data_IF_524166396252
#
_entry.id   IF_524166396252
#
_cell.length_a   1.000
_cell.length_b   1.000
_cell.length_c   1.000
_cell.angle_alpha   90.00
_cell.angle_beta   90.00
_cell.angle_gamma   90.00
#
_symmetry.space_group_name_H-M   'P 1'
#
loop_
_entity.id
_entity.type
_entity.pdbx_description
1 polymer ?
#
# COMPACT_ATOMS: atom_id res chain seq x y z
N UNK A 1 -30.79 -23.23 -24.86
CA UNK A 1 -29.93 -22.10 -25.10
C UNK A 1 -29.85 -22.01 -23.30
N UNK A 2 -29.02 -21.84 -22.91
CA UNK A 2 -28.54 -21.68 -20.96
C UNK A 2 -28.55 -20.01 -20.91
N UNK A 3 -29.13 -19.07 -20.00
CA UNK A 3 -28.88 -17.47 -20.01
C UNK A 3 -27.74 -17.52 -19.89
N UNK A 4 -26.64 -16.11 -21.07
CA UNK A 4 -26.00 -16.26 -20.86
C UNK A 4 -25.40 -15.19 -19.24
N UNK A 5 -24.68 -15.93 -18.55
CA UNK A 5 -23.93 -15.40 -17.58
C UNK A 5 -23.35 -14.36 -17.75
N UNK A 6 -24.49 -12.98 -17.32
CA UNK A 6 -24.20 -11.55 -17.90
C UNK A 6 -22.62 -11.74 -17.01
N UNK A 7 -21.53 -11.25 -17.44
CA UNK A 7 -20.56 -10.94 -16.54
C UNK A 7 -20.55 -9.67 -15.85
N UNK A 8 -21.91 -9.40 -14.74
CA UNK A 8 -22.06 -8.28 -13.91
C UNK A 8 -21.12 -7.54 -13.91
N UNK A 9 -20.69 -6.51 -14.21
CA UNK A 9 -19.64 -5.85 -13.85
C UNK A 9 -19.62 -4.74 -12.87
N UNK A 10 -18.49 -3.95 -12.17
CA UNK A 10 -18.92 -3.31 -11.06
C UNK A 10 -19.48 -2.24 -10.52
N UNK A 11 -20.21 -1.80 -12.20
CA UNK A 11 -21.06 -1.00 -12.11
C UNK A 11 -22.49 -1.29 -12.26
N UNK A 12 -23.00 -2.43 -12.66
CA UNK A 12 -24.16 -3.05 -12.52
C UNK A 12 -24.53 -3.36 -10.98
N UNK A 13 -23.35 -3.52 -10.00
CA UNK A 13 -23.70 -3.88 -8.98
C UNK A 13 -24.04 -2.50 -8.47
N UNK A 14 -23.04 -1.56 -8.54
CA UNK A 14 -23.41 -0.43 -7.89
C UNK A 14 -24.55 0.30 -8.24
N UNK A 15 -24.98 0.58 -9.20
CA UNK A 15 -26.21 0.83 -9.83
C UNK A 15 -27.27 0.22 -9.24
N UNK A 16 -27.53 -1.08 -9.22
CA UNK A 16 -28.08 -2.13 -8.38
C UNK A 16 -29.04 -1.59 -6.71
N UNK A 17 -27.33 -1.51 -6.06
CA UNK A 17 -27.61 -1.15 -4.99
C UNK A 17 -27.87 0.32 -4.68
N UNK A 18 -27.99 0.89 -5.61
CA UNK A 18 -28.11 2.48 -5.35
C UNK A 18 -30.17 2.89 -5.69
N UNK A 19 -30.72 1.72 -6.72
CA UNK A 19 -31.65 1.98 -6.71
C UNK A 19 -32.56 0.99 -5.66
N UNK A 20 -31.96 0.19 -4.43
CA UNK A 20 -32.58 -0.15 -3.38
C UNK A 20 -33.53 1.10 -2.78
N UNK A 21 -35.26 0.10 -2.13
CA UNK A 21 -35.40 1.52 -1.66
C UNK A 21 -35.65 1.02 -0.63
N UNK A 22 -35.04 0.18 0.13
CA UNK A 22 -34.71 -0.06 1.89
C UNK A 22 -33.23 -0.56 2.07
N UNK A 23 -33.14 -0.04 3.30
CA UNK A 23 -31.66 -0.58 3.64
C UNK A 23 -31.65 -1.96 3.59
N UNK A 24 -33.03 -2.89 3.98
CA UNK A 24 -33.39 -4.18 4.09
C UNK A 24 -33.11 -5.02 2.79
N UNK A 25 -33.59 -4.26 1.74
CA UNK A 25 -33.44 -4.65 0.33
C UNK A 25 -32.68 -4.74 0.05
N UNK A 26 -31.31 -3.66 0.11
CA UNK A 26 -30.10 -3.54 -0.19
C UNK A 26 -29.20 -4.68 0.62
N UNK A 27 -29.66 -4.85 2.21
CA UNK A 27 -29.07 -5.73 3.15
C UNK A 27 -28.86 -7.74 2.30
N UNK A 28 -30.42 -7.80 1.93
CA UNK A 28 -30.89 -9.03 0.86
C UNK A 28 -29.87 -8.89 -0.30
N UNK A 29 -29.99 -8.34 -1.08
CA UNK A 29 -29.18 -7.97 -2.25
C UNK A 29 -27.83 -8.21 -2.07
N UNK A 30 -26.60 -7.73 -1.07
CA UNK A 30 -25.31 -7.81 -1.06
C UNK A 30 -25.45 -9.19 -0.18
N UNK A 31 -26.09 -9.40 0.42
CA UNK A 31 -25.94 -10.94 1.13
C UNK A 31 -26.22 -12.22 -0.03
N UNK A 32 -27.10 -12.24 -0.76
CA UNK A 32 -26.97 -12.79 -2.31
C UNK A 32 -26.06 -12.67 -3.08
N UNK A 33 -25.14 -11.77 -3.50
CA UNK A 33 -23.82 -11.53 -4.03
C UNK A 33 -23.07 -12.07 -3.57
N UNK A 34 -22.68 -11.67 -2.24
CA UNK A 34 -21.68 -12.70 -1.35
C UNK A 34 -21.67 -13.72 -1.36
N UNK A 35 -22.96 -14.61 -1.60
CA UNK A 35 -22.90 -16.17 -1.38
C UNK A 35 -22.41 -16.46 -2.96
N UNK A 36 -22.74 -15.96 -3.79
CA UNK A 36 -22.50 -16.55 -5.06
C UNK A 36 -21.01 -16.42 -4.92
N UNK A 37 -20.34 -15.02 -4.65
CA UNK A 37 -18.99 -14.60 -4.61
C UNK A 37 -18.09 -15.84 -4.04
N UNK A 38 -19.04 -16.14 -2.98
CA UNK A 38 -17.87 -17.42 -1.73
C UNK A 38 -17.66 -18.49 -2.76
N UNK A 39 -19.18 -19.07 -3.70
CA UNK A 39 -19.02 -20.27 -4.11
C UNK A 39 -18.27 -20.10 -5.50
N UNK A 40 -18.01 -19.20 -6.16
CA UNK A 40 -17.48 -18.79 -6.77
C UNK A 40 -15.86 -18.56 -7.50
N UNK A 41 -15.22 -18.37 -6.18
CA UNK A 41 -13.62 -18.29 -6.01
C UNK A 41 -12.72 -18.81 -6.85
N UNK A 42 -12.84 -20.43 -6.42
CA UNK A 42 -12.44 -21.22 -6.42
C UNK A 42 -12.14 -21.83 -8.29
N UNK A 43 -13.23 -21.43 -9.00
CA UNK A 43 -13.63 -21.57 -9.89
C UNK A 43 -13.45 -20.40 -10.98
N UNK A 44 -12.65 -19.20 -10.98
CA UNK A 44 -12.40 -17.98 -11.74
C UNK A 44 -11.03 -18.25 -12.18
N UNK A 45 -10.74 -17.39 -13.33
CA UNK A 45 -9.21 -17.02 -14.23
C UNK A 45 -9.67 -15.96 -13.11
N UNK A 46 -7.72 -15.42 -13.51
CA UNK A 46 -7.56 -14.39 -12.27
C UNK A 46 -7.86 -12.90 -13.31
N UNK A 47 -8.58 -12.42 -14.16
CA UNK A 47 -9.13 -11.59 -13.97
C UNK A 47 -10.93 -11.66 -13.88
N UNK A 48 -10.91 -12.96 -13.78
CA UNK A 48 -12.56 -12.53 -13.24
C UNK A 48 -12.46 -12.75 -11.30
N UNK A 49 -11.57 -12.70 -10.96
CA UNK A 49 -11.17 -13.12 -9.48
C UNK A 49 -11.19 -11.59 -9.29
N UNK A 50 -10.14 -11.19 -10.08
CA UNK A 50 -10.14 -9.01 -10.07
C UNK A 50 -11.43 -8.78 -10.04
N UNK A 51 -12.22 -9.29 -11.05
CA UNK A 51 -13.83 -8.59 -11.11
C UNK A 51 -14.27 -8.79 -9.64
N UNK A 52 -14.39 -10.40 -9.34
CA UNK A 52 -15.04 -10.49 -7.85
C UNK A 52 -14.75 -10.03 -6.58
N UNK A 53 -12.52 -9.80 -6.73
CA UNK A 53 -12.41 -8.91 -5.60
C UNK A 53 -13.28 -7.16 -5.65
N UNK A 54 -12.95 -7.05 -6.81
CA UNK A 54 -13.51 -5.61 -6.32
C UNK A 54 -15.11 -5.15 -6.49
N UNK A 55 -16.11 -6.14 -6.73
CA UNK A 55 -17.12 -6.34 -6.05
C UNK A 55 -17.18 -6.35 -4.46
N UNK A 56 -16.71 -7.10 -4.07
CA UNK A 56 -16.58 -7.63 -2.64
C UNK A 56 -15.89 -6.40 -1.64
N UNK A 57 -14.98 -5.79 -2.03
CA UNK A 57 -14.11 -5.00 -2.12
C UNK A 57 -15.49 -3.28 -1.65
N UNK A 58 -16.19 -3.46 -2.92
CA UNK A 58 -16.98 -2.35 -2.83
C UNK A 58 -18.34 -2.07 -1.73
N UNK A 59 -18.44 -3.66 -1.42
CA UNK A 59 -19.54 -4.34 -0.26
C UNK A 59 -18.72 -3.88 1.03
N UNK A 60 -17.73 -4.22 1.10
CA UNK A 60 -16.99 -3.93 2.42
C UNK A 60 -16.76 -2.13 3.05
N UNK A 61 -16.65 -1.17 1.37
CA UNK A 61 -16.83 0.17 1.77
C UNK A 61 -18.25 0.45 2.54
N UNK A 62 -19.74 -0.45 1.87
CA UNK A 62 -20.34 -0.08 2.60
C UNK A 62 -20.52 -1.10 3.71
N UNK A 63 -19.51 -1.22 4.41
CA UNK A 63 -19.71 -1.44 5.60
C UNK A 63 -20.25 -3.26 6.15
N UNK A 64 -20.22 -4.44 4.88
CA UNK A 64 -20.74 -5.39 4.90
C UNK A 64 -19.48 -6.52 4.85
N UNK A 65 -19.27 -7.47 5.59
CA UNK A 65 -18.40 -8.50 6.04
C UNK A 65 -17.98 -8.96 4.89
N UNK A 66 -16.74 -8.69 4.82
CA UNK A 66 -15.89 -9.08 3.52
C UNK A 66 -14.50 -9.87 3.52
N UNK A 67 -13.95 -10.28 4.97
CA UNK A 67 -12.77 -11.26 5.67
C UNK A 67 -12.91 -12.57 4.46
N UNK A 68 -13.80 -13.21 4.24
CA UNK A 68 -13.26 -14.57 3.16
C UNK A 68 -12.59 -13.97 2.01
N UNK A 69 -12.25 -12.82 1.42
CA UNK A 69 -12.06 -12.60 0.80
C UNK A 69 -10.21 -12.34 0.55
N UNK A 70 -9.82 -12.56 1.56
CA UNK A 70 -8.44 -12.88 2.25
C UNK A 70 -7.71 -12.92 1.18
N UNK A 71 -7.69 -14.72 1.09
CA UNK A 71 -6.96 -15.55 0.91
C UNK A 71 -6.73 -15.51 -1.31
N UNK A 72 -8.06 -14.56 -1.44
CA UNK A 72 -8.33 -14.11 -2.90
C UNK A 72 -7.11 -13.11 -3.54
N UNK A 73 -7.26 -12.52 -2.19
CA UNK A 73 -6.21 -11.18 -2.41
C UNK A 73 -4.89 -11.49 -2.40
N UNK A 74 -4.49 -13.11 -1.64
CA UNK A 74 -2.95 -13.16 -2.14
C UNK A 74 -2.86 -14.15 -2.79
N UNK A 75 -4.16 -14.37 -3.60
CA UNK A 75 -3.70 -15.41 -4.62
C UNK A 75 -3.59 -14.44 -5.72
N UNK A 76 -3.93 -13.71 -5.80
CA UNK A 76 -4.01 -12.13 -6.82
C UNK A 76 -2.52 -11.54 -6.49
N UNK A 77 -1.74 -11.25 -5.19
CA UNK A 77 -0.36 -10.44 -5.54
C UNK A 77 0.37 -11.49 -5.72
N UNK A 78 0.07 -12.98 -5.77
CA UNK A 78 1.31 -14.03 -6.73
C UNK A 78 0.91 -14.39 -8.05
N UNK A 79 0.35 -13.35 -8.73
CA UNK A 79 -0.30 -13.18 -10.13
C UNK A 79 1.36 -12.37 -11.08
N UNK A 80 1.40 -12.93 -12.13
CA UNK A 80 2.88 -12.17 -12.85
C UNK A 80 2.18 -10.79 -13.17
N UNK A 81 0.85 -10.33 -13.28
CA UNK A 81 0.04 -9.86 -14.29
C UNK A 81 -0.30 -8.14 -13.26
N UNK A 82 0.17 -7.11 -13.29
CA UNK A 82 0.70 -6.10 -12.71
C UNK A 82 -0.57 -5.61 -12.59
N UNK A 83 -2.36 -5.86 -12.82
CA UNK A 83 -3.54 -5.23 -13.00
C UNK A 83 -4.24 -6.41 -11.62
N UNK A 84 -3.51 -7.86 -11.68
CA UNK A 84 -3.73 -8.91 -10.76
C UNK A 84 -3.01 -8.11 -9.55
N UNK A 85 -2.20 -8.02 -9.36
CA UNK A 85 -1.01 -7.75 -8.12
C UNK A 85 -1.66 -6.33 -7.74
N UNK A 86 -2.30 -5.39 -8.33
CA UNK A 86 -2.81 -4.01 -8.10
C UNK A 86 -4.21 -4.21 -7.07
N UNK A 87 -5.34 -5.24 -8.06
CA UNK A 87 -6.12 -5.43 -7.25
C UNK A 87 -5.97 -6.49 -6.14
N UNK A 88 -4.97 -7.58 -5.77
CA UNK A 88 -4.83 -7.95 -4.72
C UNK A 88 -4.47 -7.39 -3.34
N UNK A 89 -2.88 -6.38 -4.12
CA UNK A 89 -2.39 -5.33 -2.47
C UNK A 89 -3.89 -4.55 -1.74
N UNK A 90 -4.58 -3.65 -3.32
CA UNK A 90 -5.66 -3.00 -2.75
C UNK A 90 -6.49 -3.47 -1.99
N UNK A 91 -6.77 -5.11 -2.04
CA UNK A 91 -7.28 -5.77 -1.03
C UNK A 91 -6.87 -6.28 0.16
N UNK A 92 -5.69 -6.55 0.44
CA UNK A 92 -5.37 -6.45 1.56
C UNK A 92 -5.27 -5.50 2.26
N UNK A 93 -4.71 -4.45 1.55
CA UNK A 93 -4.83 -2.82 2.36
C UNK A 93 -6.01 -2.78 3.55
N UNK A 94 -7.34 -3.48 2.65
CA UNK A 94 -8.59 -3.00 3.06
C UNK A 94 -9.09 -4.13 4.14
N UNK A 95 -8.71 -5.69 3.99
CA UNK A 95 -9.23 -6.46 4.45
C UNK A 95 -8.46 -7.38 5.57
N UNK A 96 -7.28 -6.84 5.16
CA UNK A 96 -5.91 -7.41 6.08
C UNK A 96 -6.61 -7.42 7.35
N UNK A 97 -6.74 -8.08 8.45
CA UNK A 97 -6.56 -8.00 10.10
C UNK A 97 -5.55 -8.83 10.32
N UNK A 98 -5.27 -8.92 12.13
CA UNK A 98 -4.29 -8.88 12.49
C UNK A 98 -4.15 -10.30 12.54
N UNK A 99 -4.58 -11.03 11.58
CA UNK A 99 -4.83 -12.83 11.54
C UNK A 99 -2.52 -12.86 11.02
N UNK A 100 -2.14 -13.76 12.07
CA UNK A 100 -0.58 -13.60 11.99
C UNK A 100 -0.43 -14.52 10.71
N UNK A 101 -1.33 -15.65 10.77
CA UNK A 101 -0.68 -16.76 9.29
C UNK A 101 -0.75 -15.39 7.65
N UNK A 102 -2.07 -14.91 7.79
CA UNK A 102 -2.17 -14.03 6.62
C UNK A 102 -1.36 -12.89 5.95
N UNK A 103 -0.20 -11.92 7.48
CA UNK A 103 0.24 -11.19 7.72
C UNK A 103 2.01 -11.65 6.92
N UNK A 104 2.26 -12.86 7.28
CA UNK A 104 2.94 -13.41 7.17
C UNK A 104 2.87 -14.30 5.22
N UNK A 105 2.34 -14.16 4.77
CA UNK A 105 2.30 -14.72 3.57
C UNK A 105 2.53 -13.24 2.65
N UNK A 106 1.75 -12.28 3.25
CA UNK A 106 1.34 -10.94 2.41
C UNK A 106 3.13 -10.42 2.66
N UNK A 107 3.72 -10.07 3.92
CA UNK A 107 5.11 -10.38 4.15
C UNK A 107 5.75 -10.54 3.27
N UNK A 108 6.12 -12.27 2.90
CA UNK A 108 6.19 -12.73 1.87
C UNK A 108 6.50 -12.37 0.25
N UNK A 109 5.28 -12.32 -0.04
CA UNK A 109 4.85 -11.63 -1.25
C UNK A 109 5.23 -9.98 -1.56
N UNK A 110 5.11 -9.13 -0.42
CA UNK A 110 5.94 -8.18 -0.50
C UNK A 110 7.43 -7.71 -0.21
N UNK A 111 7.93 -8.85 -0.22
CA UNK A 111 9.65 -9.40 0.02
C UNK A 111 9.97 -9.34 -1.44
N UNK A 112 9.21 -10.35 -2.03
CA UNK A 112 9.46 -10.77 -3.22
C UNK A 112 8.64 -9.17 -4.61
N UNK A 113 8.27 -8.94 -4.18
CA UNK A 113 7.84 -7.84 -5.01
C UNK A 113 8.76 -6.23 -4.97
N UNK A 114 9.43 -5.99 -3.49
CA UNK A 114 10.03 -4.99 -3.05
C UNK A 114 11.39 -5.39 -4.42
N UNK A 115 11.61 -6.48 -4.56
CA UNK A 115 13.03 -6.90 -5.76
C UNK A 115 12.61 -7.17 -6.67
N UNK A 116 11.43 -6.78 -7.45
CA UNK A 116 11.22 -6.78 -8.69
C UNK A 116 11.59 -6.22 -9.80
N UNK A 117 11.78 -6.63 -10.34
CA UNK A 117 12.47 -5.62 -11.92
C UNK A 117 11.71 -4.68 -12.29
N UNK A 118 10.60 -4.71 -12.23
CA UNK A 118 9.59 -3.14 -12.59
C UNK A 118 9.39 -2.49 -11.50
N UNK A 119 9.53 -1.40 -11.85
CA UNK A 119 9.59 -0.14 -10.81
C UNK A 119 7.86 0.34 -10.54
N UNK A 120 6.23 -0.13 -11.40
CA UNK A 120 5.65 -0.02 -10.70
C UNK A 120 4.72 -1.40 -9.66
N UNK A 121 6.01 -2.71 -9.96
CA UNK A 121 5.89 -3.88 -8.95
C UNK A 121 6.30 -3.21 -7.67
N UNK A 122 7.28 -2.54 -7.51
CA UNK A 122 8.29 -2.26 -6.31
C UNK A 122 7.20 -0.99 -5.76
N UNK A 123 7.15 -0.21 -6.50
CA UNK A 123 5.83 0.78 -6.00
C UNK A 123 4.63 0.67 -5.57
N UNK A 124 4.24 -0.88 -5.89
CA UNK A 124 2.88 -1.22 -5.26
C UNK A 124 3.32 -1.75 -4.33
N UNK A 125 4.67 -2.52 -3.81
CA UNK A 125 4.72 -3.39 -2.70
C UNK A 125 4.95 -2.30 -1.61
N UNK A 126 5.65 -0.96 -1.81
CA UNK A 126 6.04 -0.11 -1.37
C UNK A 126 4.65 0.93 -0.26
N UNK A 127 3.74 1.41 -1.68
CA UNK A 127 2.80 1.64 -0.76
C UNK A 127 1.53 0.82 0.33
N UNK A 128 1.63 -0.28 -0.41
CA UNK A 128 0.97 -1.35 0.52
C UNK A 128 1.34 -1.99 1.73
N UNK A 129 2.72 -1.75 1.72
CA UNK A 129 3.55 -1.91 2.79
C UNK A 129 3.31 -0.41 3.96
N UNK A 130 3.62 0.54 3.19
CA UNK A 130 3.22 2.21 4.12
C UNK A 130 2.23 2.05 4.73
N UNK A 131 0.87 1.05 4.36
CA UNK A 131 -0.41 1.41 4.96
C UNK A 131 -0.70 0.07 6.02
N UNK A 132 -0.16 -1.16 5.70
CA UNK A 132 -0.11 -2.10 6.29
C UNK A 132 0.65 -2.70 7.94
N UNK A 133 1.70 -1.45 7.76
CA UNK A 133 3.18 -2.04 8.27
C UNK A 133 2.62 -2.24 9.78
N UNK A 134 3.28 -3.37 9.68
CA UNK A 134 3.23 -3.84 11.47
C UNK A 134 5.06 -3.76 12.01
N UNK A 135 5.62 -3.75 13.27
CA UNK A 135 6.69 -3.82 13.58
C UNK A 135 7.23 -4.90 13.52
N UNK A 136 6.76 -6.36 13.55
CA UNK A 136 7.40 -7.56 12.24
C UNK A 136 7.53 -6.73 10.84
N UNK A 137 6.42 -6.62 10.15
CA UNK A 137 7.19 -6.39 8.97
C UNK A 137 8.02 -4.68 8.52
N UNK A 138 7.87 -3.95 9.39
CA UNK A 138 8.88 -2.92 9.50
C UNK A 138 10.34 -3.89 9.87
N UNK A 139 10.82 -4.63 10.93
CA UNK A 139 11.84 -5.60 10.96
C UNK A 139 12.76 -5.99 9.76
N UNK A 140 11.54 -6.75 9.47
CA UNK A 140 12.25 -7.98 8.39
C UNK A 140 12.39 -7.43 7.01
N UNK A 141 11.75 -6.00 6.61
CA UNK A 141 11.87 -5.44 5.06
C UNK A 141 12.19 -4.53 5.46
N UNK A 142 13.05 -3.66 6.25
CA UNK A 142 13.92 -2.74 6.19
C UNK A 142 14.67 -2.62 5.74
N UNK A 143 15.87 -3.88 5.30
CA UNK A 143 17.26 -3.70 4.71
C UNK A 143 17.15 -3.89 3.01
N UNK A 144 15.34 -4.73 2.56
CA UNK A 144 15.17 -4.06 1.47
C UNK A 144 14.28 -2.54 0.94
N UNK A 145 13.82 -2.37 1.63
CA UNK A 145 13.41 -0.67 1.84
C UNK A 145 14.24 0.59 1.62
N UNK A 146 15.30 0.06 2.57
CA UNK A 146 16.79 0.73 2.57
C UNK A 146 17.11 1.10 1.24
N UNK A 147 17.59 0.07 0.48
CA UNK A 147 18.14 -0.07 -1.08
C UNK A 147 17.39 0.52 -1.63
N UNK A 148 15.76 0.47 -1.78
CA UNK A 148 15.12 1.20 -2.60
C UNK A 148 15.04 2.64 -2.47
N UNK A 149 15.30 2.92 -1.67
CA UNK A 149 16.02 4.62 -1.22
C UNK A 149 16.98 5.12 -2.64
N UNK A 150 17.88 3.92 -2.72
CA UNK A 150 18.70 4.67 -3.67
C UNK A 150 18.17 3.90 -5.40
N UNK A 151 16.84 3.73 -5.94
CA UNK A 151 16.45 3.46 -6.99
C UNK A 151 16.30 4.09 -8.14
N UNK A 152 16.85 3.82 -9.24
CA UNK A 152 16.82 5.01 -10.45
C UNK A 152 15.32 5.88 -10.87
N UNK A 153 13.95 5.07 -10.00
CA UNK A 153 13.01 5.64 -10.50
C UNK A 153 12.80 6.31 -9.46
N UNK A 154 12.90 7.53 -9.14
CA UNK A 154 12.40 8.49 -8.49
C UNK A 154 11.15 8.18 -8.05
N UNK A 155 9.68 7.99 -8.42
CA UNK A 155 9.07 7.24 -8.44
C UNK A 155 8.74 6.25 -6.71
N UNK A 156 9.61 5.45 -7.13
CA UNK A 156 9.95 4.55 -6.06
C UNK A 156 10.76 5.11 -4.71
N UNK A 157 11.81 5.83 -5.23
CA UNK A 157 12.30 6.49 -3.72
C UNK A 157 11.74 7.29 -3.47
N UNK A 158 10.92 8.05 -3.72
CA UNK A 158 9.49 8.73 -2.79
C UNK A 158 8.49 7.80 -1.82
N UNK A 159 8.47 7.11 -2.04
CA UNK A 159 7.52 6.37 -1.43
C UNK A 159 8.22 5.42 -0.33
N UNK A 160 9.71 4.91 -0.73
CA UNK A 160 10.48 4.39 0.31
C UNK A 160 11.14 5.25 0.78
N UNK A 161 11.26 6.44 0.71
CA UNK A 161 11.19 7.63 1.89
C UNK A 161 9.72 7.73 2.98
N UNK A 162 8.89 8.17 2.30
CA UNK A 162 7.24 7.42 3.06
C UNK A 162 7.50 6.28 3.87
N UNK A 163 7.51 5.08 3.08
CA UNK A 163 7.36 3.75 3.55
C UNK A 163 8.14 3.70 5.12
N UNK A 164 9.58 4.13 4.94
CA UNK A 164 10.45 4.15 5.93
C UNK A 164 10.45 5.09 7.36
N UNK A 165 9.54 6.21 7.01
CA UNK A 165 8.66 7.03 7.79
C UNK A 165 7.99 6.72 8.84
N UNK A 166 6.67 5.59 7.97
CA UNK A 166 6.03 4.89 8.94
C UNK A 166 6.72 3.66 9.20
N UNK A 167 7.78 2.95 8.90
CA UNK A 167 8.36 1.67 9.66
C UNK A 167 9.15 2.48 11.27
N UNK A 168 9.48 3.47 10.90
CA UNK A 168 10.51 4.13 12.25
C UNK A 168 9.51 4.08 12.98
N UNK A 169 8.09 5.06 12.38
CA UNK A 169 7.18 5.29 13.79
C UNK A 169 6.76 4.04 14.47
N UNK A 170 6.74 2.61 13.43
CA UNK A 170 6.56 1.23 14.24
C UNK A 170 7.49 1.11 15.04
N UNK A 171 8.78 0.92 14.66
CA UNK A 171 9.79 0.21 14.92
C UNK A 171 11.08 1.23 15.68
N UNK A 172 10.88 2.12 16.40
CA UNK A 172 12.12 3.31 16.31
C UNK A 172 13.08 3.01 16.32
N UNK A 173 13.73 1.84 16.70
CA UNK A 173 15.07 1.16 16.46
C UNK A 173 15.35 1.38 15.22
N UNK A 174 14.80 1.38 14.13
CA UNK A 174 15.23 1.27 12.65
C UNK A 174 15.74 2.75 12.21
N UNK A 175 15.55 3.77 13.03
CA UNK A 175 16.15 4.92 12.48
C UNK A 175 17.17 4.96 12.39
N UNK A 176 18.51 4.53 13.04
CA UNK A 176 19.93 4.46 12.65
C UNK A 176 20.07 3.80 11.42
N UNK A 177 19.74 3.09 10.75
CA UNK A 177 19.32 2.42 9.67
C UNK A 177 19.52 3.27 8.77
N UNK A 178 18.65 4.25 8.90
CA UNK A 178 17.57 5.04 7.51
C UNK A 178 18.70 6.33 7.57
N UNK A 179 19.04 6.90 8.48
CA UNK A 179 19.84 8.10 8.97
C UNK A 179 21.16 8.23 7.53
N UNK A 180 21.88 7.30 6.83
CA UNK A 180 22.57 7.90 6.29
C UNK A 180 22.04 8.56 4.85
N UNK A 181 20.50 7.66 5.04
CA UNK A 181 20.25 8.26 3.44
C UNK A 181 19.27 9.39 3.28
N UNK A 182 19.42 10.18 4.47
CA UNK A 182 18.67 11.54 4.68
C UNK A 182 19.67 12.07 3.64
N UNK A 183 20.73 12.03 4.02
CA UNK A 183 21.29 13.28 3.33
C UNK A 183 21.34 13.36 1.88
N UNK A 184 21.56 11.63 1.32
CA UNK A 184 21.09 11.07 -0.04
C UNK A 184 20.04 11.72 -0.82
N UNK A 185 18.98 12.02 0.14
CA UNK A 185 17.14 12.63 -0.57
C UNK A 185 17.13 13.79 -0.48
N UNK A 186 17.95 14.65 0.60
CA UNK A 186 17.97 16.31 0.37
C UNK A 186 18.57 16.17 -0.91
N UNK A 187 19.40 15.65 -0.97
CA UNK A 187 20.30 16.27 -2.05
C UNK A 187 19.81 15.66 -3.52
N UNK A 188 18.77 15.40 -3.49
CA UNK A 188 18.20 14.82 -4.72
C UNK A 188 18.02 16.22 -5.66
N UNK A 189 17.78 16.07 -6.80
CA UNK A 189 17.68 16.93 -7.74
C UNK A 189 15.91 17.40 -7.99
N UNK A 190 15.24 16.20 -7.10
CA UNK A 190 13.57 15.96 -7.47
C UNK A 190 13.25 16.95 -5.99
N UNK A 191 12.09 17.72 -6.58
CA UNK A 191 11.80 18.31 -5.00
C UNK A 191 10.68 17.29 -4.33
N UNK A 192 10.23 16.26 -4.93
CA UNK A 192 9.06 15.46 -4.10
C UNK A 192 10.26 14.51 -3.13
N UNK A 193 11.52 14.22 -3.51
CA UNK A 193 12.56 13.26 -2.94
C UNK A 193 12.91 14.02 -1.93
N UNK A 194 13.52 15.30 -2.30
CA UNK A 194 13.90 15.87 -0.61
C UNK A 194 12.55 16.23 0.02
N UNK A 195 11.31 16.96 -0.16
CA UNK A 195 10.21 16.65 0.71
C UNK A 195 10.27 15.64 1.96
N UNK A 196 10.04 14.14 0.69
CA UNK A 196 9.90 12.97 1.58
C UNK A 196 11.44 12.85 2.35
N UNK A 197 12.39 13.51 2.02
CA UNK A 197 13.78 13.29 2.92
C UNK A 197 13.43 14.00 4.23
N UNK A 198 12.79 15.27 4.04
CA UNK A 198 12.58 16.25 5.05
C UNK A 198 11.81 16.19 6.32
N UNK A 199 10.87 15.17 5.22
CA UNK A 199 9.16 14.16 6.39
C UNK A 199 10.16 13.35 7.42
N UNK A 200 10.97 12.65 6.66
CA UNK A 200 11.55 11.47 7.34
C UNK A 200 12.68 11.86 8.42
N UNK A 201 13.27 12.84 8.10
CA UNK A 201 14.49 13.54 9.08
C UNK A 201 13.73 14.12 10.15
N UNK A 202 12.36 15.23 10.53
CA UNK A 202 11.46 15.63 10.98
C UNK A 202 11.01 14.44 11.95
N UNK A 203 10.79 13.16 11.30
CA UNK A 203 10.41 11.98 12.06
C UNK A 203 11.09 11.49 13.33
N UNK A 204 12.70 11.35 12.69
CA UNK A 204 13.50 11.07 13.50
C UNK A 204 13.74 12.19 14.44
N UNK A 205 13.66 13.36 14.33
CA UNK A 205 14.46 14.46 15.18
C UNK A 205 13.21 14.50 16.09
N UNK A 206 12.10 14.23 15.85
CA UNK A 206 10.59 13.90 16.64
C UNK A 206 10.90 12.65 18.01
N UNK A 207 11.56 11.32 17.15
CA UNK A 207 11.73 10.16 18.01
C UNK A 207 12.50 11.05 19.13
N UNK A 208 13.81 11.26 19.14
CA UNK A 208 14.72 11.33 19.67
C UNK A 208 15.52 12.59 19.06
N UNK A 209 15.68 13.36 20.31
CA UNK A 209 16.51 14.54 20.30
C UNK A 209 18.22 14.54 19.78
N UNK A 210 18.66 13.34 19.78
CA UNK A 210 20.34 12.94 19.78
C UNK A 210 20.58 13.17 18.02
N UNK A 211 18.87 12.79 17.21
CA UNK A 211 18.90 12.92 15.82
C UNK A 211 19.23 14.66 15.15
N UNK A 212 18.51 15.51 16.12
CA UNK A 212 18.69 17.04 15.69
C UNK A 212 20.15 17.22 15.45
N UNK A 213 21.17 16.97 16.18
CA UNK A 213 22.61 17.35 16.05
C UNK A 213 23.24 16.87 14.57
N UNK A 214 22.73 15.38 14.60
CA UNK A 214 23.37 14.80 13.20
C UNK A 214 22.67 15.43 12.11
N UNK A 215 21.50 15.98 12.16
CA UNK A 215 20.79 16.27 10.98
C UNK A 215 20.92 17.67 10.86
N UNK A 216 21.21 18.55 11.97
CA UNK A 216 21.44 20.38 11.84
C UNK A 216 22.75 20.51 10.81
N UNK A 217 24.03 19.37 10.65
CA UNK A 217 25.15 19.86 10.21
C UNK A 217 24.94 19.17 8.57
N UNK A 218 23.45 19.15 8.34
CA UNK A 218 23.45 18.54 6.81
C UNK A 218 22.96 20.32 6.21
N UNK A 219 24.28 20.74 5.48
CA UNK A 219 23.76 21.90 4.71
C UNK A 219 22.34 21.97 3.44
N UNK A 220 22.48 20.17 3.22
CA UNK A 220 21.22 20.49 2.46
C UNK A 220 19.86 21.37 2.65
N UNK A 221 19.96 20.74 4.16
CA UNK A 221 18.31 20.99 5.09
C UNK A 221 18.16 22.54 4.64
N UNK A 222 19.43 23.20 4.95
CA UNK A 222 18.68 24.23 4.71
C UNK A 222 18.63 25.15 3.31
N UNK A 223 19.62 24.43 2.10
CA UNK A 223 19.21 24.66 0.96
C UNK A 223 17.54 24.50 0.60
N UNK A 224 16.90 23.06 1.20
CA UNK A 224 15.60 22.74 1.05
C UNK A 224 14.82 24.04 1.59
N UNK A 225 14.88 24.26 3.22
CA UNK A 225 14.25 25.61 3.63
C UNK A 225 14.26 26.96 3.28
N UNK A 226 15.59 27.24 2.54
CA UNK A 226 15.39 28.09 1.91
C UNK A 226 14.69 28.48 0.40
N UNK A 227 14.51 26.84 -0.26
CA UNK A 227 13.71 27.30 -1.36
C UNK A 227 12.08 26.77 -0.86
N UNK A 228 11.89 26.34 0.11
CA UNK A 228 10.85 26.38 0.61
C UNK A 228 10.00 28.23 1.58
N UNK A 229 10.69 28.92 1.98
CA UNK A 229 10.57 30.20 2.10
C UNK A 229 10.28 30.73 0.80
N UNK A 230 11.22 30.85 -0.26
CA UNK A 230 11.37 31.58 -1.35
C UNK A 230 9.71 31.01 -2.21
N UNK A 231 9.05 30.16 -2.08
CA UNK A 231 7.88 29.66 -2.71
C UNK A 231 6.93 30.02 -1.49
N UNK A 232 7.02 30.60 -0.52
CA UNK A 232 6.15 30.59 0.70
C UNK A 232 5.59 32.19 0.23
N UNK A 233 6.82 33.11 -0.06
CA UNK A 233 6.54 34.50 -0.31
C UNK A 233 6.41 35.57 -1.37
N UNK A 234 5.32 34.45 -2.18
CA UNK A 234 4.71 34.51 -3.38
C UNK A 234 3.60 34.07 -3.27
#
# INVERSE_FOLDING_TARGET
MGPAIIKTQLKDIVQRVRNCKSAQEERKFVERECAKLRKNFNTKSGHEKCIALTKLLYFYILGYPAHFGQMECLALISSTRFVDKRIGYMGCTMLLDENADVHIMVTNSIQNDLIHGSAPVRSLALSTLANICSSDMARALAPSVKVLLKDDACVVVKKAALCSHRMISKAPELADMFLPCIKSLLNSCDLGSQLCGCTLAITMCEINESFIEKIKDLEALQITCKSLRSVAEY
#
